data_IF_303106746772
#
_entry.id   IF_303106746772
#
_cell.length_a   1.000
_cell.length_b   1.000
_cell.length_c   1.000
_cell.angle_alpha   90.00
_cell.angle_beta   90.00
_cell.angle_gamma   90.00
#
_symmetry.space_group_name_H-M   'P 1'
#
loop_
_entity.id
_entity.type
_entity.pdbx_description
1 polymer ?
#
# COMPACT_ATOMS: atom_id res chain seq x y z
N UNK A 1 13.45 6.51 8.18
CA UNK A 1 12.76 6.20 6.93
C UNK A 1 11.76 6.98 6.73
N UNK A 2 11.46 7.81 5.54
CA UNK A 2 10.78 8.15 4.71
C UNK A 2 10.00 7.24 4.06
N UNK A 3 8.44 6.73 4.45
CA UNK A 3 7.82 5.63 3.92
C UNK A 3 6.18 6.59 3.06
N UNK A 4 6.79 6.86 2.25
CA UNK A 4 4.99 7.28 1.38
C UNK A 4 4.00 6.56 1.61
N UNK A 5 3.25 6.84 2.61
CA UNK A 5 1.94 5.68 2.61
C UNK A 5 1.18 5.99 1.62
N UNK A 6 1.02 5.55 0.04
CA UNK A 6 0.13 5.69 -0.82
C UNK A 6 -1.52 6.09 -0.11
N UNK A 7 -1.91 6.89 -0.58
CA UNK A 7 -3.68 6.99 -0.48
C UNK A 7 -4.80 6.71 -1.49
N UNK A 8 -5.55 6.41 -1.30
CA UNK A 8 -7.05 5.77 -1.77
C UNK A 8 -7.72 6.95 -2.57
N UNK A 9 -8.31 6.56 -3.56
CA UNK A 9 -9.59 7.60 -4.25
C UNK A 9 -11.03 7.08 -3.50
N UNK A 10 -11.46 8.03 -2.93
CA UNK A 10 -13.06 8.11 -2.39
C UNK A 10 -13.83 7.88 -3.73
N UNK A 11 -14.29 7.34 -4.83
CA UNK A 11 -15.10 7.23 -6.10
C UNK A 11 -16.56 7.38 -5.76
N UNK A 12 -17.42 8.35 -5.62
CA UNK A 12 -18.84 8.07 -5.87
C UNK A 12 -19.31 9.83 -5.97
N UNK A 13 -19.65 10.14 -7.59
CA UNK A 13 -20.44 11.16 -8.06
C UNK A 13 -19.34 12.27 -8.45
N UNK A 14 -19.50 12.86 -9.45
CA UNK A 14 -19.51 14.55 -9.91
C UNK A 14 -18.05 14.73 -9.11
N UNK A 15 -17.18 13.95 -8.31
CA UNK A 15 -16.28 15.10 -7.84
C UNK A 15 -15.52 13.92 -7.34
N UNK A 16 -13.94 13.51 -7.78
CA UNK A 16 -13.22 12.90 -6.55
C UNK A 16 -12.54 13.07 -5.64
N UNK A 17 -12.38 12.60 -4.27
CA UNK A 17 -11.66 12.96 -3.40
C UNK A 17 -10.27 12.08 -2.76
N UNK A 18 -9.45 12.16 -2.61
CA UNK A 18 -8.27 11.24 -1.74
C UNK A 18 -7.53 12.28 -0.71
N UNK A 19 -6.78 11.37 0.15
CA UNK A 19 -6.38 11.68 1.23
C UNK A 19 -5.01 11.31 1.49
N UNK A 20 -3.87 11.95 0.59
CA UNK A 20 -2.46 11.22 1.20
C UNK A 20 -2.09 11.51 2.45
N UNK A 21 -1.74 10.20 2.88
CA UNK A 21 -0.94 9.74 4.34
C UNK A 21 0.06 9.68 4.19
N UNK A 22 1.39 10.42 4.91
CA UNK A 22 2.64 10.31 5.07
C UNK A 22 2.88 9.94 6.27
N UNK A 23 3.73 9.23 6.63
CA UNK A 23 4.33 8.45 7.98
C UNK A 23 6.11 8.56 7.79
N UNK A 24 6.51 9.50 8.86
CA UNK A 24 7.95 9.79 8.62
C UNK A 24 8.65 9.45 9.88
N UNK A 25 9.77 8.45 10.39
CA UNK A 25 10.34 8.75 11.43
C UNK A 25 11.95 8.27 11.02
N UNK A 26 12.43 9.75 11.74
CA UNK A 26 13.74 9.58 11.76
C UNK A 26 14.43 9.60 13.07
N UNK A 27 16.06 8.99 13.41
CA UNK A 27 16.58 9.28 14.24
C UNK A 27 17.68 10.36 14.58
N UNK A 28 17.31 11.39 15.42
CA UNK A 28 17.95 12.65 15.95
C UNK A 28 19.11 11.95 17.12
N UNK A 29 20.09 12.89 17.19
CA UNK A 29 20.57 13.02 18.69
C UNK A 29 19.64 13.22 19.89
N UNK A 30 18.71 14.15 19.58
CA UNK A 30 18.06 14.26 21.13
C UNK A 30 16.46 12.88 20.62
N UNK A 31 16.45 12.39 20.61
CA UNK A 31 15.30 11.12 20.22
C UNK A 31 15.03 11.14 18.74
N UNK A 32 14.18 10.39 18.60
CA UNK A 32 13.23 10.03 17.46
C UNK A 32 12.21 10.95 17.05
N UNK A 33 11.86 11.34 16.34
CA UNK A 33 11.21 12.14 15.61
C UNK A 33 10.11 11.54 14.42
N UNK A 34 8.46 11.88 14.91
CA UNK A 34 7.38 11.14 14.07
C UNK A 34 6.92 12.08 13.15
N UNK A 35 6.61 12.02 12.04
CA UNK A 35 5.53 13.11 11.41
C UNK A 35 4.84 12.53 10.35
N UNK A 36 3.24 13.12 10.62
CA UNK A 36 2.19 12.02 10.42
C UNK A 36 1.49 13.41 9.43
N UNK A 37 1.35 13.41 7.87
CA UNK A 37 0.73 14.10 7.34
C UNK A 37 -0.26 14.05 6.15
N UNK A 38 -1.19 14.78 6.69
CA UNK A 38 -2.84 14.08 5.23
C UNK A 38 -3.05 15.19 4.40
N UNK A 39 -2.88 15.19 3.55
CA UNK A 39 -3.48 16.24 2.41
C UNK A 39 -4.80 15.43 1.52
N UNK A 40 -5.72 16.96 1.74
CA UNK A 40 -7.12 16.33 1.44
C UNK A 40 -7.19 16.56 -0.26
N UNK A 41 -7.11 15.72 -1.41
CA UNK A 41 -7.15 16.19 -2.65
C UNK A 41 -8.39 15.88 -3.75
N UNK A 42 -8.48 16.83 -4.40
CA UNK A 42 -9.80 16.69 -4.70
C UNK A 42 -9.54 17.13 -6.81
N UNK A 43 -10.36 16.26 -7.39
CA UNK A 43 -10.18 15.96 -8.82
C UNK A 43 -11.02 16.99 -9.40
N UNK A 44 -10.30 18.37 -9.99
CA UNK A 44 -11.36 19.40 -10.69
C UNK A 44 -11.26 19.06 -12.26
N UNK A 45 -11.94 18.77 -12.94
CA UNK A 45 -11.58 18.51 -14.64
C UNK A 45 -9.89 17.79 -14.84
N UNK A 46 -9.82 16.64 -14.10
CA UNK A 46 -8.30 15.76 -14.53
C UNK A 46 -7.18 16.51 -13.51
N UNK A 47 -7.38 17.36 -12.71
CA UNK A 47 -6.16 18.31 -11.85
C UNK A 47 -6.95 18.13 -10.74
N UNK A 48 -5.77 17.55 -9.71
CA UNK A 48 -5.42 17.30 -8.20
C UNK A 48 -5.36 18.59 -7.85
N UNK A 49 -6.33 18.93 -6.66
CA UNK A 49 -5.61 20.59 -6.26
C UNK A 49 -5.91 20.23 -4.44
N UNK A 50 -4.64 20.21 -3.61
CA UNK A 50 -4.93 20.10 -2.54
C UNK A 50 -5.73 21.13 -1.64
N UNK A 51 -7.06 20.77 -1.04
CA UNK A 51 -7.90 21.50 -0.82
C UNK A 51 -7.52 21.72 0.73
N UNK A 52 -7.14 21.11 1.41
CA UNK A 52 -6.34 21.08 2.99
C UNK A 52 -5.26 19.94 3.21
N UNK A 53 -4.31 20.07 4.18
CA UNK A 53 -3.28 19.57 4.86
C UNK A 53 -3.24 19.66 6.17
N UNK A 54 -2.96 18.86 6.90
CA UNK A 54 -3.22 18.70 8.59
C UNK A 54 -1.83 17.72 8.50
N UNK A 55 -0.78 18.37 9.10
CA UNK A 55 0.77 17.83 9.68
C UNK A 55 0.57 17.70 11.29
N UNK A 56 1.02 16.87 12.06
CA UNK A 56 1.41 16.70 13.28
C UNK A 56 3.05 16.21 13.07
N UNK A 57 4.03 17.22 13.79
CA UNK A 57 5.38 16.66 14.35
C UNK A 57 5.51 16.20 15.52
N UNK A 58 5.95 15.24 15.66
CA UNK A 58 6.55 14.79 17.00
C UNK A 58 8.14 14.48 17.52
N UNK A 59 8.62 15.42 18.25
CA UNK A 59 9.96 14.83 18.04
C UNK A 59 10.82 14.94 19.67
N UNK A 60 11.70 14.36 20.18
CA UNK A 60 12.06 13.78 21.38
C UNK A 60 12.11 12.57 21.69
N UNK A 61 11.28 11.77 20.76
CA UNK A 61 10.06 10.45 21.11
C UNK A 61 11.54 9.21 21.57
N UNK A 62 11.14 8.99 22.88
CA UNK A 62 12.54 7.53 23.24
C UNK A 62 11.67 6.37 22.37
N UNK A 63 12.58 5.53 22.40
CA UNK A 63 12.09 4.27 21.51
C UNK A 63 11.33 3.48 22.69
N UNK A 64 11.25 3.90 23.96
CA UNK A 64 10.33 3.30 24.75
C UNK A 64 8.85 3.87 24.80
N UNK A 65 8.68 5.23 24.26
CA UNK A 65 7.43 5.85 23.59
C UNK A 65 6.76 5.31 22.67
N UNK A 66 8.05 5.45 21.00
CA UNK A 66 7.18 5.16 19.76
C UNK A 66 7.04 3.52 20.05
N UNK A 67 7.68 2.75 20.72
CA UNK A 67 6.95 1.30 21.00
C UNK A 67 5.61 1.10 21.72
N UNK A 68 5.24 2.05 22.69
CA UNK A 68 4.25 2.31 23.50
C UNK A 68 3.34 2.41 22.50
N UNK A 69 3.49 3.27 22.03
CA UNK A 69 2.67 3.75 20.16
C UNK A 69 1.98 2.67 19.73
N UNK A 70 3.08 1.80 19.48
CA UNK A 70 3.42 0.72 18.16
C UNK A 70 2.11 -0.47 18.89
N UNK A 71 2.82 -0.88 20.19
CA UNK A 71 1.47 -1.75 21.29
C UNK A 71 0.52 -1.45 20.95
N UNK A 72 -0.25 -0.25 21.47
CA UNK A 72 -1.91 0.41 21.68
C UNK A 72 -2.06 -0.45 19.87
N UNK A 73 -1.37 -0.33 18.68
CA UNK A 73 -1.75 -0.05 17.97
C UNK A 73 -2.03 -2.10 17.51
N UNK A 74 -1.06 -2.57 18.35
CA UNK A 74 -0.83 -4.56 18.25
C UNK A 74 -1.69 -4.77 19.12
N UNK A 75 -2.26 -4.35 19.99
CA UNK A 75 -3.34 -5.01 21.31
C UNK A 75 -4.74 -4.26 20.64
N UNK A 76 -4.96 -3.13 19.98
CA UNK A 76 -6.13 -3.08 18.68
C UNK A 76 -6.62 -4.17 17.69
N UNK A 77 -5.13 -4.19 17.09
CA UNK A 77 -5.28 -5.31 16.00
C UNK A 77 -5.41 -6.66 16.25
N UNK A 78 -5.10 -7.35 17.53
CA UNK A 78 -5.33 -8.54 18.27
C UNK A 78 -6.60 -8.64 19.02
N UNK A 79 -7.70 -7.45 19.39
CA UNK A 79 -8.41 -7.75 20.21
C UNK A 79 -9.10 -7.79 19.50
N UNK A 80 -10.33 -9.10 19.51
CA UNK A 80 -11.67 -9.64 19.20
C UNK A 80 -12.87 -8.57 19.70
N UNK A 81 -12.81 -7.56 21.01
CA UNK A 81 -13.76 -6.79 21.19
C UNK A 81 -13.22 -5.39 19.96
N UNK A 82 -12.60 -5.21 19.63
CA UNK A 82 -12.13 -3.71 18.60
C UNK A 82 -12.02 -2.64 19.81
N UNK A 83 -12.18 -2.50 21.11
CA UNK A 83 -12.48 -1.28 21.95
C UNK A 83 -11.36 -0.26 21.23
N UNK A 84 -12.08 0.61 21.39
CA UNK A 84 -11.10 2.00 21.55
C UNK A 84 -9.98 1.91 22.14
N UNK A 85 -8.68 1.97 21.91
CA UNK A 85 -7.57 2.26 23.03
C UNK A 85 -6.56 3.47 22.95
N UNK A 86 -6.51 4.00 23.73
CA UNK A 86 -6.08 5.50 24.18
C UNK A 86 -4.84 5.17 25.16
N UNK A 87 -3.91 6.20 24.75
CA UNK A 87 -2.65 6.65 25.87
C UNK A 87 -2.34 8.27 25.88
N UNK A 88 -2.16 8.28 26.61
CA UNK A 88 -0.75 9.75 26.90
C UNK A 88 0.17 9.72 26.57
N UNK A 89 1.06 10.48 25.89
CA UNK A 89 2.68 10.71 25.88
C UNK A 89 2.99 12.00 26.20
N UNK A 90 3.97 11.86 27.27
CA UNK A 90 4.47 13.53 27.74
C UNK A 90 6.05 13.34 27.83
N UNK A 91 6.32 14.68 27.87
CA UNK A 91 8.32 14.77 27.52
C UNK A 91 8.19 15.06 26.22
N UNK A 92 7.44 14.89 25.27
CA UNK A 92 7.78 15.23 23.86
C UNK A 92 7.64 16.75 23.63
N UNK A 93 7.97 17.04 22.22
CA UNK A 93 8.02 18.64 21.89
C UNK A 93 7.59 18.31 20.08
N UNK A 94 5.98 18.84 20.28
CA UNK A 94 5.34 18.77 18.97
C UNK A 94 4.82 19.79 18.66
N UNK A 95 4.70 19.46 17.28
CA UNK A 95 3.79 20.81 16.20
C UNK A 95 2.68 20.44 15.32
N UNK A 96 1.33 21.17 15.67
CA UNK A 96 0.40 20.62 14.85
C UNK A 96 0.00 21.79 13.66
N UNK A 97 -0.18 21.38 12.35
CA UNK A 97 -0.48 22.18 11.43
C UNK A 97 -1.24 22.14 11.12
N UNK A 98 -2.63 22.68 10.41
CA UNK A 98 -3.48 22.66 9.50
C UNK A 98 -3.74 23.52 8.70
N UNK A 99 -3.42 23.77 7.42
CA UNK A 99 -3.86 24.73 6.25
C UNK A 99 -4.86 24.44 5.19
N UNK A 100 -5.99 25.18 5.37
CA UNK A 100 -7.38 24.91 4.83
C UNK A 100 -6.92 25.88 3.60
N UNK A 101 -6.75 25.63 2.17
CA UNK A 101 -7.27 26.23 0.84
C UNK A 101 -8.35 26.59 0.20
N UNK A 102 -9.41 26.24 1.22
CA UNK A 102 -10.79 26.44 1.05
C UNK A 102 -11.21 27.47 2.29
N UNK A 103 -10.83 28.46 2.22
CA UNK A 103 -12.07 29.58 2.18
C UNK A 103 -11.95 30.82 2.50
N UNK A 104 -12.81 32.04 1.56
CA UNK A 104 -12.40 33.13 1.71
C UNK A 104 -13.16 34.11 0.86
N UNK A 105 -13.80 34.76 0.49
CA UNK A 105 -14.31 36.28 -0.61
C UNK A 105 -13.23 36.48 -1.31
N UNK A 106 -12.14 36.26 -0.91
CA UNK A 106 -10.79 36.95 -1.17
C UNK A 106 -9.56 36.15 -1.11
N UNK A 107 -9.71 34.84 -1.64
CA UNK A 107 -8.75 33.60 -1.84
C UNK A 107 -7.22 33.75 -0.92
N UNK A 108 -7.11 33.94 0.05
CA UNK A 108 -6.10 33.57 1.25
C UNK A 108 -6.27 32.14 1.92
N UNK A 109 -5.35 31.40 1.89
CA UNK A 109 -4.97 30.19 2.94
C UNK A 109 -5.40 30.46 4.02
N UNK A 110 -6.35 29.70 5.02
CA UNK A 110 -6.06 29.87 6.46
C UNK A 110 -4.78 29.15 6.85
N UNK A 111 -4.18 29.69 7.85
CA UNK A 111 -3.11 28.81 8.68
C UNK A 111 -3.51 28.57 10.09
N UNK A 112 -3.53 27.08 10.92
CA UNK A 112 -3.78 27.08 12.03
C UNK A 112 -2.78 26.43 12.40
N UNK A 113 -2.13 26.68 13.85
CA UNK A 113 -0.55 26.24 14.29
C UNK A 113 -0.94 26.19 15.86
N UNK A 114 0.29 25.09 16.31
CA UNK A 114 -0.04 25.07 17.78
C UNK A 114 0.92 23.99 18.33
N UNK A 115 1.91 24.57 19.24
CA UNK A 115 3.11 23.62 20.07
C UNK A 115 2.13 22.76 20.92
N UNK A 116 2.69 21.96 21.56
CA UNK A 116 1.96 21.26 22.72
C UNK A 116 3.44 20.06 23.13
N UNK A 117 3.49 19.60 24.19
CA UNK A 117 4.24 18.73 24.98
C UNK A 117 3.53 17.31 25.97
N UNK A 118 2.32 17.66 25.75
CA UNK A 118 1.27 16.11 25.71
C UNK A 118 0.31 15.88 24.56
N UNK A 119 1.08 13.98 24.23
CA UNK A 119 -0.07 14.23 22.73
C UNK A 119 -0.69 12.67 23.62
N UNK A 120 -1.90 12.81 23.07
CA UNK A 120 -3.16 11.94 23.14
C UNK A 120 -3.35 11.11 21.55
N UNK A 121 -3.11 9.76 22.09
CA UNK A 121 -2.72 8.87 21.07
C UNK A 121 -4.33 7.97 21.06
N UNK A 122 -4.99 7.50 19.77
CA UNK A 122 -6.67 6.77 20.03
C UNK A 122 -6.60 6.01 19.09
N UNK A 123 -6.66 4.82 18.91
CA UNK A 123 -6.98 3.72 17.64
C UNK A 123 -8.24 3.09 18.28
N UNK A 124 -8.86 2.72 17.38
CA UNK A 124 -10.07 2.60 16.88
C UNK A 124 -10.52 2.32 15.85
N UNK A 125 -11.50 1.11 15.26
CA UNK A 125 -12.18 0.87 14.46
C UNK A 125 -12.18 2.08 13.20
N UNK A 126 -12.44 3.05 13.50
CA UNK A 126 -12.73 4.02 12.11
C UNK A 126 -10.98 5.07 12.24
N UNK A 127 -10.00 5.17 12.78
CA UNK A 127 -9.08 5.91 13.01
C UNK A 127 -7.83 5.86 13.91
N UNK A 128 -6.94 6.14 13.79
CA UNK A 128 -5.97 6.32 14.66
C UNK A 128 -5.76 8.24 14.46
N UNK A 129 -5.81 8.26 15.73
CA UNK A 129 -5.65 9.68 16.22
C UNK A 129 -4.52 9.95 16.96
N UNK A 130 -3.68 11.43 16.67
CA UNK A 130 -2.74 11.52 16.94
C UNK A 130 -2.74 12.94 17.47
N UNK A 131 -2.97 13.69 18.62
CA UNK A 131 -3.70 14.81 19.31
C UNK A 131 -2.97 15.42 20.16
N UNK A 132 -2.76 16.41 19.95
CA UNK A 132 -1.83 17.96 20.90
C UNK A 132 -2.35 18.57 22.10
N UNK A 133 -2.24 18.21 22.53
CA UNK A 133 -2.75 19.40 24.00
C UNK A 133 -2.72 20.70 23.90
N UNK A 134 -3.90 21.25 23.56
CA UNK A 134 -3.64 22.76 23.43
C UNK A 134 -3.96 23.41 25.24
N UNK A 135 -3.37 24.89 25.09
CA UNK A 135 -3.57 25.55 26.41
C UNK A 135 -4.84 25.88 26.64
N UNK A 136 -6.06 25.42 26.39
CA UNK A 136 -7.13 25.60 26.75
C UNK A 136 -7.71 23.85 27.25
N UNK A 137 -6.62 23.28 27.14
CA UNK A 137 -7.37 21.88 27.80
C UNK A 137 -7.65 20.73 26.32
N UNK A 138 -8.16 21.25 25.49
CA UNK A 138 -8.57 20.89 24.28
C UNK A 138 -7.62 19.90 23.33
N UNK A 139 -7.87 18.93 22.51
CA UNK A 139 -6.93 17.98 21.93
C UNK A 139 -7.50 18.63 20.71
N UNK A 140 -6.61 18.56 19.94
CA UNK A 140 -6.31 18.53 18.39
C UNK A 140 -5.24 18.06 17.71
N UNK A 141 -5.85 17.51 16.64
CA UNK A 141 -4.05 16.88 15.77
C UNK A 141 -4.78 16.05 14.81
N UNK A 142 -3.87 15.61 14.10
CA UNK A 142 -4.61 14.21 13.11
C UNK A 142 -5.53 13.24 13.21
N UNK A 143 -6.20 12.29 12.12
CA UNK A 143 -6.71 11.51 12.33
C UNK A 143 -6.97 10.75 10.94
N UNK A 144 -6.03 9.64 11.47
CA UNK A 144 -5.52 8.72 10.12
C UNK A 144 -6.93 7.51 9.47
N UNK A 145 -7.38 7.97 8.59
CA UNK A 145 -8.34 6.71 8.29
C UNK A 145 -7.51 5.43 8.70
N UNK A 146 -8.70 4.24 9.56
CA UNK A 146 -7.61 3.28 10.00
C UNK A 146 -7.92 2.27 9.03
N UNK A 147 -9.04 2.51 7.83
CA UNK A 147 -9.27 1.34 6.50
C UNK A 147 -9.66 2.20 5.58
N UNK A 148 -9.44 1.56 4.52
CA UNK A 148 -9.62 2.09 3.02
C UNK A 148 -11.47 2.17 2.92
N UNK A 149 -11.97 3.24 2.41
CA UNK A 149 -13.61 2.89 2.45
C UNK A 149 -14.28 2.98 0.73
N UNK A 150 -14.43 1.75 0.74
CA UNK A 150 -15.34 1.24 -0.44
C UNK A 150 -16.67 0.98 0.19
N UNK A 151 -17.66 1.20 -0.88
CA UNK A 151 -19.04 1.45 -0.35
C UNK A 151 -19.78 0.13 0.48
N UNK A 152 -19.76 0.43 1.74
CA UNK A 152 -21.00 -0.35 2.84
C UNK A 152 -20.43 -2.09 3.49
N UNK A 153 -19.05 -2.25 3.41
CA UNK A 153 -18.80 -3.04 4.45
C UNK A 153 -17.77 -3.02 5.17
N UNK A 154 -17.52 -3.26 6.28
CA UNK A 154 -15.98 -3.21 7.17
C UNK A 154 -15.08 -4.03 6.33
N UNK A 155 -14.11 -3.29 5.87
CA UNK A 155 -13.02 -4.18 5.28
C UNK A 155 -12.19 -3.60 6.31
N UNK A 156 -11.35 -4.64 6.80
CA UNK A 156 -9.61 -4.48 7.79
C UNK A 156 -9.02 -3.31 7.82
N UNK A 157 -8.78 -3.13 8.94
CA UNK A 157 -7.37 -2.07 9.35
C UNK A 157 -6.73 -2.27 8.68
N UNK A 158 -6.19 -2.06 7.24
CA UNK A 158 -4.95 -2.20 6.80
C UNK A 158 -4.25 -1.27 7.09
N UNK A 159 -4.56 0.43 7.16
CA UNK A 159 -3.85 1.53 7.38
C UNK A 159 -3.13 1.64 8.47
N UNK A 160 -3.91 0.95 9.55
CA UNK A 160 -3.16 0.69 11.16
C UNK A 160 -2.21 -0.42 11.17
N UNK A 161 -2.23 -1.28 10.29
CA UNK A 161 -1.48 -2.65 9.89
C UNK A 161 0.12 -2.09 9.22
N UNK A 162 -0.29 -1.09 8.38
CA UNK A 162 0.77 -0.47 7.75
C UNK A 162 1.66 0.30 8.56
N UNK A 163 1.17 1.25 9.13
CA UNK A 163 2.01 2.20 10.12
C UNK A 163 2.93 1.32 11.18
N UNK A 164 1.89 0.54 11.78
CA UNK A 164 2.41 -0.82 12.43
C UNK A 164 3.78 -1.19 11.91
N UNK A 165 3.31 -1.45 10.96
CA UNK A 165 5.21 -2.11 9.99
C UNK A 165 6.25 -0.94 10.36
N UNK A 166 5.44 -0.08 9.48
CA UNK A 166 6.30 1.18 9.67
C UNK A 166 7.62 1.46 11.30
N UNK A 167 6.57 1.25 11.99
CA UNK A 167 7.39 1.56 13.34
C UNK A 167 8.32 0.11 14.04
N UNK A 168 7.67 -0.84 13.63
CA UNK A 168 8.39 -2.13 13.92
C UNK A 168 9.76 -2.14 13.03
N UNK A 169 9.39 -1.70 11.56
CA UNK A 169 10.67 -1.47 10.34
C UNK A 169 11.75 -0.87 11.19
N UNK A 170 11.55 0.36 11.44
CA UNK A 170 12.09 1.60 11.92
C UNK A 170 12.94 1.31 13.15
N UNK A 171 12.05 0.77 14.28
CA UNK A 171 12.70 0.08 15.42
C UNK A 171 13.88 -0.97 15.56
N UNK A 172 13.73 -1.87 14.18
CA UNK A 172 14.33 -3.10 14.43
C UNK A 172 15.40 -3.11 13.11
N UNK A 173 15.13 -2.52 12.30
CA UNK A 173 16.03 -2.38 11.14
C UNK A 173 16.85 -0.85 11.05
N UNK A 174 16.24 -0.14 11.42
CA UNK A 174 17.31 1.67 11.13
C UNK A 174 17.10 1.91 13.09
N UNK A 175 16.75 2.07 13.70
CA UNK A 175 16.87 2.66 15.07
C UNK A 175 18.52 2.18 15.96
N UNK A 176 19.58 3.04 16.42
CA UNK A 176 20.72 2.28 16.23
C UNK A 176 21.32 2.16 17.97
N UNK A 177 20.13 2.73 18.46
CA UNK A 177 19.90 2.75 20.03
C UNK A 177 19.77 1.08 20.55
N UNK A 178 19.91 1.13 21.96
CA UNK A 178 19.55 -0.57 22.39
C UNK A 178 18.35 -1.22 22.68
N UNK A 179 17.39 -1.23 21.77
CA UNK A 179 16.33 -2.02 22.16
C UNK A 179 15.91 -3.36 22.53
N UNK A 180 16.70 -3.84 23.50
CA UNK A 180 17.13 -5.28 24.28
C UNK A 180 16.16 -5.57 25.04
N UNK A 181 15.47 -4.88 26.11
CA UNK A 181 14.78 -4.28 26.57
C UNK A 181 13.15 -4.44 26.33
N UNK A 182 12.86 -3.89 25.06
CA UNK A 182 11.54 -3.58 24.24
C UNK A 182 10.88 -5.52 23.80
N UNK A 183 10.16 -5.63 24.52
CA UNK A 183 8.99 -6.77 23.49
C UNK A 183 8.60 -6.70 22.89
N UNK A 184 8.92 -6.34 21.46
CA UNK A 184 8.83 -5.74 20.05
C UNK A 184 8.64 -7.41 19.50
N UNK A 185 7.46 -7.52 19.36
CA UNK A 185 6.63 -8.28 19.01
C UNK A 185 7.54 -8.33 17.07
N UNK A 186 7.34 -8.97 16.03
CA UNK A 186 6.76 -8.41 14.68
C UNK A 186 5.34 -8.58 14.86
N UNK A 187 4.99 -7.15 13.80
CA UNK A 187 3.11 -7.22 13.98
C UNK A 187 2.94 -8.58 13.23
N UNK A 188 1.83 -9.02 13.89
CA UNK A 188 0.92 -10.36 13.38
C UNK A 188 1.24 -10.27 12.33
N UNK A 189 2.16 -10.54 11.79
CA UNK A 189 2.18 -10.74 9.68
C UNK A 189 0.79 -11.15 9.42
N UNK A 190 0.30 -10.05 8.89
CA UNK A 190 0.35 -10.48 7.26
C UNK A 190 1.90 -10.70 6.59
N UNK A 191 2.23 -11.41 6.38
CA UNK A 191 2.21 -11.95 4.80
C UNK A 191 1.56 -10.22 4.40
N UNK A 192 2.90 -9.45 3.98
CA UNK A 192 2.59 -8.87 2.89
C UNK A 192 1.37 -9.24 1.75
N UNK A 193 0.44 -8.78 2.29
CA UNK A 193 -0.80 -9.40 1.97
C UNK A 193 -0.67 -9.81 0.18
N UNK A 194 -1.00 -11.46 0.35
CA UNK A 194 -0.35 -11.90 -0.68
C UNK A 194 -0.38 -11.78 -2.49
N UNK A 195 -1.32 -10.14 -2.28
CA UNK A 195 -1.81 -9.83 -3.44
C UNK A 195 -0.15 -8.71 -3.72
N UNK A 196 0.20 -8.11 -2.81
CA UNK A 196 1.32 -7.19 -2.57
C UNK A 196 3.02 -8.11 -2.53
N UNK A 197 2.87 -9.25 -1.77
CA UNK A 197 4.04 -10.46 -2.25
C UNK A 197 3.89 -10.73 -3.76
N UNK A 198 3.54 -10.91 -4.04
CA UNK A 198 2.97 -10.74 -5.80
C UNK A 198 3.78 -9.17 -6.59
N UNK A 199 2.70 -8.34 -5.98
CA UNK A 199 3.31 -6.45 -6.69
C UNK A 199 4.57 -7.18 -6.15
N UNK A 200 5.13 -6.76 -5.26
CA UNK A 200 6.94 -6.58 -5.10
C UNK A 200 7.60 -7.39 -5.79
N UNK A 201 7.25 -8.65 -6.26
CA UNK A 201 7.82 -9.86 -7.20
C UNK A 201 7.66 -8.62 -8.71
N UNK A 202 6.80 -8.81 -8.97
CA UNK A 202 5.87 -7.63 -9.98
C UNK A 202 7.12 -6.31 -10.33
N UNK A 203 7.30 -5.54 -9.36
CA UNK A 203 7.91 -4.92 -9.55
C UNK A 203 9.37 -4.61 -9.38
N UNK A 204 10.19 -5.68 -8.92
CA UNK A 204 11.28 -6.42 -8.65
C UNK A 204 11.64 -7.21 -9.95
N UNK A 205 10.88 -7.54 -11.17
CA UNK A 205 10.97 -8.67 -11.91
C UNK A 205 12.13 -8.48 -13.13
N UNK A 206 12.04 -7.13 -13.13
CA UNK A 206 13.00 -6.28 -14.42
C UNK A 206 14.29 -6.31 -13.86
N UNK A 207 14.63 -5.94 -12.67
CA UNK A 207 15.93 -6.06 -12.36
C UNK A 207 16.83 -7.00 -11.95
N UNK A 208 15.86 -8.17 -11.55
CA UNK A 208 16.05 -9.80 -11.59
C UNK A 208 16.55 -10.18 -12.84
N UNK A 209 15.86 -10.21 -14.27
CA UNK A 209 16.19 -10.27 -15.42
C UNK A 209 17.05 -9.49 -16.01
N UNK A 210 17.49 -8.21 -15.69
CA UNK A 210 18.77 -7.55 -15.94
C UNK A 210 20.11 -8.47 -15.49
N UNK A 211 19.70 -8.59 -14.14
CA UNK A 211 21.00 -9.54 -13.48
C UNK A 211 21.08 -11.10 -13.89
N UNK A 212 20.30 -11.66 -14.49
CA UNK A 212 20.06 -13.19 -15.17
C UNK A 212 20.74 -13.28 -16.29
N UNK A 213 20.92 -11.76 -16.98
CA UNK A 213 21.04 -11.72 -18.51
C UNK A 213 22.73 -11.61 -18.27
N UNK A 214 23.07 -10.78 -17.07
CA UNK A 214 24.59 -10.87 -16.71
C UNK A 214 25.12 -11.69 -15.98
N UNK A 215 25.74 -12.60 -17.16
CA UNK A 215 25.86 -14.25 -16.48
C UNK A 215 27.98 -14.13 -16.43
N UNK A 216 28.40 -14.50 -15.48
CA UNK A 216 29.88 -13.73 -15.47
C UNK A 216 30.17 -15.86 -15.98
N UNK A 217 31.78 -15.37 -16.34
CA UNK A 217 32.94 -16.71 -16.56
C UNK A 217 31.99 -17.14 -17.87
N UNK A 218 31.93 -16.29 -18.76
CA UNK A 218 31.08 -17.12 -20.32
C UNK A 218 30.87 -17.94 -20.80
N UNK A 219 29.02 -17.54 -19.94
CA UNK A 219 28.05 -18.44 -19.62
C UNK A 219 26.76 -17.65 -20.48
N UNK A 220 26.20 -18.54 -21.38
CA UNK A 220 25.18 -18.09 -22.22
C UNK A 220 24.02 -17.33 -20.89
N UNK A 221 23.46 -16.24 -21.37
CA UNK A 221 22.58 -15.16 -20.61
C UNK A 221 21.36 -15.93 -20.10
N UNK A 222 20.80 -15.91 -19.24
CA UNK A 222 19.23 -16.12 -19.09
C UNK A 222 18.47 -15.18 -19.56
N UNK A 223 18.02 -15.21 -20.33
CA UNK A 223 16.73 -14.02 -21.30
C UNK A 223 15.11 -14.49 -21.17
N UNK A 224 14.42 -13.57 -20.99
CA UNK A 224 13.15 -13.87 -20.98
C UNK A 224 12.03 -13.53 -22.60
N UNK A 225 12.84 -14.74 -23.77
CA UNK A 225 12.36 -14.55 -24.86
C UNK A 225 10.86 -14.65 -25.04
N UNK A 226 9.80 -15.24 -24.48
CA UNK A 226 8.45 -15.21 -24.90
C UNK A 226 7.78 -15.28 -23.51
N UNK A 227 7.14 -15.36 -23.29
CA UNK A 227 5.61 -15.20 -22.24
C UNK A 227 5.79 -16.93 -21.53
N UNK A 228 6.53 -18.10 -21.58
CA UNK A 228 6.57 -18.50 -20.71
C UNK A 228 7.98 -18.75 -19.92
N UNK A 229 8.78 -18.05 -20.63
CA UNK A 229 10.09 -18.14 -20.15
C UNK A 229 9.77 -16.79 -18.80
N UNK A 230 9.08 -15.72 -19.01
CA UNK A 230 8.05 -15.25 -17.91
C UNK A 230 7.84 -15.85 -16.77
N UNK A 231 6.77 -16.51 -17.04
CA UNK A 231 6.03 -17.42 -16.66
C UNK A 231 6.76 -18.54 -15.54
N UNK A 232 8.23 -18.87 -16.29
CA UNK A 232 9.10 -19.94 -15.55
C UNK A 232 9.56 -19.02 -14.60
N UNK A 233 10.30 -18.21 -14.73
CA UNK A 233 11.04 -17.66 -13.41
C UNK A 233 9.81 -16.77 -13.09
N UNK A 234 8.72 -16.66 -13.07
CA UNK A 234 7.62 -16.25 -11.69
C UNK A 234 7.47 -16.84 -10.90
N UNK A 235 7.16 -18.22 -11.28
CA UNK A 235 6.27 -19.44 -10.63
C UNK A 235 7.54 -19.53 -9.83
N UNK A 236 8.81 -19.79 -10.26
CA UNK A 236 10.04 -19.96 -8.85
C UNK A 236 10.10 -18.72 -7.82
N UNK A 237 9.85 -17.43 -8.32
CA UNK A 237 9.28 -16.28 -7.40
C UNK A 237 8.50 -16.35 -6.40
N UNK A 238 7.25 -16.91 -7.28
CA UNK A 238 6.54 -16.64 -6.07
C UNK A 238 5.98 -17.97 -4.86
N UNK A 239 6.94 -19.23 -5.62
CA UNK A 239 7.59 -19.94 -4.56
C UNK A 239 8.50 -19.35 -2.99
N UNK A 240 8.74 -18.23 -3.09
CA UNK A 240 9.45 -17.70 -2.15
C UNK A 240 8.68 -17.46 -0.88
N UNK A 241 6.88 -17.37 -1.28
CA UNK A 241 6.06 -16.82 -0.30
C UNK A 241 4.35 -17.73 -0.35
N UNK A 242 4.79 -18.31 -1.38
CA UNK A 242 3.58 -19.17 -1.11
C UNK A 242 3.53 -20.60 -1.49
N UNK A 243 3.26 -21.38 -0.36
CA UNK A 243 3.23 -23.26 -0.51
C UNK A 243 2.81 -23.70 -1.81
N UNK A 244 1.77 -23.32 -2.29
CA UNK A 244 0.81 -23.97 -3.03
C UNK A 244 0.49 -22.81 -4.29
N UNK A 245 1.65 -22.74 -5.29
CA UNK A 245 1.34 -22.14 -6.52
C UNK A 245 1.27 -23.28 -7.45
N UNK A 246 -0.37 -23.09 -7.98
CA UNK A 246 -0.92 -23.72 -9.23
C UNK A 246 -0.38 -23.43 -10.56
N UNK A 247 0.50 -24.08 -11.41
CA UNK A 247 0.32 -23.63 -12.75
C UNK A 247 -0.73 -24.16 -13.42
N UNK A 248 -1.14 -22.98 -14.41
CA UNK A 248 -1.88 -24.39 -15.87
C UNK A 248 -3.08 -24.70 -15.44
N UNK A 249 -3.99 -24.01 -14.14
CA UNK A 249 -4.96 -25.09 -13.76
C UNK A 249 -6.07 -24.87 -14.57
N UNK A 250 -6.75 -25.61 -14.48
CA UNK A 250 -8.52 -25.43 -15.09
C UNK A 250 -9.77 -24.89 -14.36
N UNK A 251 -10.06 -23.75 -14.60
CA UNK A 251 -11.44 -23.30 -13.54
C UNK A 251 -12.59 -24.97 -13.75
N UNK A 252 -12.65 -24.79 -12.32
CA UNK A 252 -13.93 -25.78 -12.34
C UNK A 252 -15.06 -25.44 -12.41
N UNK A 253 -15.36 -24.98 -12.57
CA UNK A 253 -17.31 -24.40 -12.80
C UNK A 253 -17.45 -24.05 -13.96
N UNK A 254 -17.17 -23.54 -15.09
CA UNK A 254 -17.72 -23.19 -16.71
C UNK A 254 -17.71 -24.03 -17.11
N UNK A 255 -18.93 -24.28 -17.65
CA UNK A 255 -19.34 -25.73 -17.85
C UNK A 255 -19.11 -26.04 -20.00
N UNK A 256 -18.48 -24.65 -20.22
CA UNK A 256 -18.39 -24.72 -21.75
C UNK A 256 -16.68 -24.86 -22.48
N UNK A 257 -15.91 -23.91 -21.56
CA UNK A 257 -14.42 -24.00 -21.97
C UNK A 257 -13.89 -23.47 -20.95
N UNK A 258 -13.28 -24.58 -19.71
CA UNK A 258 -12.59 -23.91 -19.04
C UNK A 258 -11.91 -23.07 -19.00
N UNK A 259 -11.38 -21.62 -18.68
CA UNK A 259 -10.79 -20.56 -19.23
C UNK A 259 -9.40 -21.12 -18.50
N UNK A 260 -8.39 -20.80 -18.68
CA UNK A 260 -6.37 -21.49 -18.41
C UNK A 260 -6.53 -20.32 -17.56
N UNK A 261 -5.89 -20.13 -16.32
CA UNK A 261 -4.95 -19.10 -15.72
C UNK A 261 -3.97 -19.57 -15.80
N UNK A 262 -2.56 -18.79 -16.07
CA UNK A 262 -1.53 -18.71 -15.48
C UNK A 262 -0.75 -19.58 -14.50
N UNK A 263 -1.03 -18.89 -13.26
CA UNK A 263 -1.39 -19.30 -11.70
C UNK A 263 -2.54 -18.79 -10.66
N UNK A 264 -3.01 -19.94 -10.00
CA UNK A 264 -3.93 -19.77 -9.28
C UNK A 264 -3.28 -20.20 -7.44
N UNK A 265 -3.26 -18.71 -6.47
CA UNK A 265 -2.91 -19.17 -5.62
C UNK A 265 -4.77 -19.40 -4.78
N UNK A 266 -4.51 -20.31 -4.57
CA UNK A 266 -6.52 -21.05 -3.90
C UNK A 266 -6.61 -20.43 -3.02
N UNK A 267 -5.75 -20.50 -1.65
CA UNK A 267 -6.06 -20.35 -0.23
C UNK A 267 -5.76 -18.75 -0.15
N UNK A 268 -5.55 -18.28 -1.20
CA UNK A 268 -5.98 -16.46 -1.18
C UNK A 268 -6.39 -15.98 -2.11
N UNK A 269 -7.91 -16.68 -2.88
CA UNK A 269 -8.43 -16.35 -4.22
C UNK A 269 -7.84 -15.45 -4.74
N UNK A 270 -6.53 -15.57 -5.38
CA UNK A 270 -5.36 -14.46 -6.18
C UNK A 270 -5.39 -15.90 -7.43
N UNK A 271 -5.73 -15.08 -8.70
CA UNK A 271 -5.53 -15.52 -10.21
C UNK A 271 -4.50 -14.40 -10.64
N UNK A 272 -3.23 -15.17 -11.54
CA UNK A 272 -2.30 -14.20 -11.73
C UNK A 272 -1.94 -14.52 -13.76
N UNK A 273 -2.30 -13.56 -14.18
CA UNK A 273 -2.51 -13.40 -15.87
C UNK A 273 -0.95 -13.06 -15.90
N UNK A 274 -0.06 -13.67 -16.99
CA UNK A 274 1.23 -13.08 -17.21
C UNK A 274 1.14 -12.72 -18.46
N UNK A 275 1.68 -11.67 -19.21
CA UNK A 275 2.05 -11.37 -20.60
C UNK A 275 3.52 -10.82 -20.83
N UNK A 276 4.14 -11.14 -21.98
CA UNK A 276 5.32 -10.60 -22.04
C UNK A 276 5.13 -9.70 -23.67
N UNK A 277 5.34 -8.09 -23.67
CA UNK A 277 5.69 -8.10 -24.87
C UNK A 277 6.49 -7.39 -25.90
N UNK A 278 6.30 -7.08 -27.03
CA UNK A 278 7.71 -7.33 -27.94
C UNK A 278 7.40 -6.24 -29.02
N UNK A 279 8.05 -5.84 -29.86
CA UNK A 279 8.22 -4.90 -31.16
C UNK A 279 7.11 -5.35 -31.90
N UNK A 280 6.99 -7.04 -31.79
CA UNK A 280 5.61 -7.44 -33.17
C UNK A 280 4.43 -7.60 -31.66
N UNK A 281 4.37 -7.92 -30.52
CA UNK A 281 2.75 -7.74 -29.93
C UNK A 281 3.61 -6.37 -28.62
N UNK A 282 3.34 -5.19 -28.92
CA UNK A 282 3.55 -3.97 -28.06
C UNK A 282 2.26 -4.05 -26.82
N UNK A 283 2.58 -3.90 -25.81
CA UNK A 283 1.25 -3.30 -24.91
C UNK A 283 0.47 -3.48 -25.06
N UNK A 284 0.18 -2.48 -26.61
CA UNK A 284 -1.57 -1.83 -26.75
C UNK A 284 -1.92 -3.37 -27.17
N UNK A 285 -0.92 -3.67 -27.59
CA UNK A 285 -2.04 -4.98 -28.24
C UNK A 285 -2.24 -6.01 -27.47
N UNK A 286 -1.86 -6.29 -26.77
CA UNK A 286 -2.35 -7.19 -25.38
C UNK A 286 -3.54 -6.60 -24.82
N UNK A 287 -3.64 -5.93 -24.75
CA UNK A 287 -5.25 -4.98 -24.12
C UNK A 287 -6.44 -5.41 -24.10
N UNK A 288 -6.31 -5.68 -25.65
CA UNK A 288 -7.91 -6.67 -25.71
C UNK A 288 -7.76 -7.75 -25.22
N UNK A 289 -6.72 -8.23 -25.49
CA UNK A 289 -6.35 -9.91 -24.91
C UNK A 289 -7.06 -9.69 -23.37
N UNK A 290 -5.98 -9.17 -22.21
CA UNK A 290 -6.51 -8.55 -21.36
C UNK A 290 -8.13 -8.20 -20.84
N UNK A 291 -8.50 -8.21 -21.77
CA UNK A 291 -10.24 -7.16 -21.38
C UNK A 291 -11.21 -8.89 -21.85
N UNK A 292 -10.54 -9.67 -22.78
CA UNK A 292 -11.33 -11.03 -22.79
C UNK A 292 -10.99 -11.83 -21.85
N UNK A 293 -9.76 -11.87 -20.78
CA UNK A 293 -9.33 -12.75 -19.67
C UNK A 293 -10.24 -11.83 -18.98
N UNK A 294 -10.37 -10.81 -18.23
CA UNK A 294 -10.82 -10.35 -17.29
C UNK A 294 -12.51 -10.23 -17.37
N UNK A 295 -13.34 -10.39 -18.72
CA UNK A 295 -14.54 -11.01 -18.53
C UNK A 295 -14.70 -12.49 -17.72
N UNK A 296 -14.05 -13.22 -18.62
CA UNK A 296 -13.87 -14.18 -18.53
C UNK A 296 -13.64 -14.74 -16.68
N UNK A 297 -12.55 -14.40 -15.94
CA UNK A 297 -12.57 -14.25 -15.00
C UNK A 297 -13.53 -13.64 -14.20
N UNK A 298 -14.41 -12.61 -14.16
CA UNK A 298 -15.58 -12.02 -13.45
C UNK A 298 -16.80 -12.82 -12.99
N UNK A 299 -16.74 -14.01 -14.40
CA UNK A 299 -17.69 -14.97 -13.95
C UNK A 299 -17.19 -16.51 -13.12
N UNK A 300 -15.97 -16.52 -12.48
CA UNK A 300 -15.34 -17.23 -11.83
C UNK A 300 -15.75 -17.11 -10.01
N UNK A 301 -16.39 -17.70 -9.11
CA UNK A 301 -15.97 -17.67 -8.00
C UNK A 301 -15.02 -17.85 -7.07
N UNK A 302 -13.46 -18.34 -7.96
CA UNK A 302 -12.43 -18.87 -7.04
C UNK A 302 -11.53 -17.66 -7.47
N UNK A 303 -12.20 -16.41 -7.50
CA UNK A 303 -10.64 -15.31 -7.52
C UNK A 303 -11.76 -14.13 -7.65
N UNK A 304 -11.40 -14.10 -6.24
CA UNK A 304 -11.90 -12.61 -6.22
C UNK A 304 -10.64 -11.22 -6.61
N UNK A 305 -9.62 -11.81 -6.95
CA UNK A 305 -8.70 -10.93 -7.45
C UNK A 305 -7.74 -11.11 -8.19
N UNK A 306 -7.56 -10.29 -9.10
CA UNK A 306 -6.97 -10.82 -11.07
C UNK A 306 -5.66 -9.48 -10.91
N UNK A 307 -4.56 -10.81 -10.90
CA UNK A 307 -3.30 -9.74 -10.73
C UNK A 307 -2.64 -9.68 -12.46
N UNK A 308 -2.44 -9.18 -13.37
CA UNK A 308 -2.24 -8.96 -14.78
C UNK A 308 -0.43 -8.55 -14.71
N UNK A 309 0.35 -9.09 -15.27
CA UNK A 309 1.42 -8.47 -14.76
C UNK A 309 2.07 -8.76 -16.33
N UNK A 310 2.23 -7.42 -17.10
CA UNK A 310 3.35 -7.68 -18.41
C UNK A 310 4.58 -7.02 -17.79
N UNK A 311 5.35 -7.99 -18.65
CA UNK A 311 6.39 -7.72 -19.38
C UNK A 311 7.32 -7.35 -20.25
N UNK A 312 7.45 -6.28 -20.08
CA UNK A 312 7.99 -5.17 -21.46
C UNK A 312 9.74 -4.52 -21.58
N UNK A 313 10.36 -5.73 -21.51
CA UNK A 313 11.74 -5.47 -21.56
C UNK A 313 12.01 -4.44 -22.35
N UNK A 314 11.27 -4.38 -23.96
CA UNK A 314 11.68 -3.61 -24.98
C UNK A 314 10.99 -2.04 -25.06
N UNK A 315 10.13 -1.94 -23.68
CA UNK A 315 10.03 -0.60 -23.67
C UNK A 315 9.06 -0.27 -24.94
N UNK A 316 8.27 -1.34 -25.19
CA UNK A 316 7.03 -1.03 -26.27
C UNK A 316 5.80 -0.30 -25.69
N UNK A 317 6.18 0.55 -24.66
CA UNK A 317 4.94 1.40 -23.92
C UNK A 317 6.12 2.46 -23.51
N UNK A 318 5.69 3.66 -23.59
CA UNK A 318 6.11 5.02 -23.18
C UNK A 318 5.43 5.21 -22.05
N UNK A 319 4.26 5.44 -21.89
CA UNK A 319 3.14 5.80 -20.40
C UNK A 319 2.95 4.30 -19.83
N UNK A 320 3.63 3.03 -19.15
CA UNK A 320 2.89 2.50 -18.19
C UNK A 320 2.13 2.50 -17.59
N UNK A 321 2.49 3.51 -16.55
CA UNK A 321 1.50 4.15 -15.78
C UNK A 321 -0.14 4.62 -16.17
N UNK A 322 -0.48 4.99 -17.55
CA UNK A 322 -2.04 5.50 -18.06
C UNK A 322 -2.32 3.57 -17.89
N UNK A 323 -1.33 2.94 -18.93
CA UNK A 323 -1.82 1.71 -19.06
C UNK A 323 -2.68 0.69 -17.66
N UNK A 324 -1.87 0.82 -17.04
CA UNK A 324 -2.00 0.02 -15.60
C UNK A 324 -3.46 1.02 -15.00
N UNK A 325 -3.18 2.37 -15.08
CA UNK A 325 -4.63 3.13 -14.60
C UNK A 325 -5.74 2.41 -15.37
N UNK A 326 -5.50 2.68 -16.90
CA UNK A 326 -7.49 2.09 -17.61
C UNK A 326 -7.28 0.84 -17.56
N UNK A 327 -6.69 -0.36 -17.14
CA UNK A 327 -7.08 -1.46 -17.17
C UNK A 327 -7.23 -1.85 -15.65
N UNK A 328 -6.44 -1.11 -14.47
CA UNK A 328 -6.68 -1.68 -13.01
C UNK A 328 -8.33 -1.25 -12.42
N UNK A 329 -9.47 -2.74 -12.13
CA UNK A 329 -10.64 -1.87 -11.94
C UNK A 329 -11.00 -2.74 -10.49
N UNK A 330 -11.95 -1.97 -9.79
CA UNK A 330 -12.61 -2.53 -8.74
C UNK A 330 -14.40 -2.94 -9.16
N UNK A 331 -14.33 -4.19 -9.10
CA UNK A 331 -16.14 -4.48 -9.39
C UNK A 331 -16.42 -5.20 -8.41
N UNK A 332 -17.78 -5.27 -8.31
CA UNK A 332 -18.44 -5.88 -7.31
C UNK A 332 -17.84 -7.63 -7.00
N UNK A 333 -17.55 -8.46 -7.85
CA UNK A 333 -17.03 -10.11 -8.16
C UNK A 333 -15.98 -10.14 -8.75
N UNK A 334 -15.09 -9.09 -9.10
CA UNK A 334 -13.40 -9.02 -9.23
C UNK A 334 -12.84 -7.63 -9.09
N UNK A 335 -11.66 -7.55 -8.50
CA UNK A 335 -10.93 -6.81 -8.08
C UNK A 335 -9.70 -7.00 -9.30
N UNK A 336 -9.53 -6.45 -10.67
CA UNK A 336 -8.22 -6.35 -11.52
C UNK A 336 -7.39 -5.19 -11.05
N UNK A 337 -6.17 -5.93 -10.96
CA UNK A 337 -4.62 -5.00 -10.88
C UNK A 337 -3.64 -5.20 -12.22
N UNK A 338 -2.86 -4.47 -13.36
CA UNK A 338 -2.25 -4.68 -13.78
C UNK A 338 -0.67 -3.71 -13.24
N UNK A 339 0.23 -4.60 -13.87
CA UNK A 339 1.02 -4.17 -13.36
C UNK A 339 2.08 -4.14 -14.87
N UNK A 340 2.75 -3.21 -15.16
CA UNK A 340 3.82 -3.37 -16.46
C UNK A 340 5.25 -3.12 -16.15
N UNK A 341 5.94 -4.12 -16.14
CA UNK A 341 7.26 -3.68 -15.81
C UNK A 341 8.23 -3.90 -16.88
N UNK A 342 9.46 -2.93 -16.91
CA UNK A 342 10.30 -2.87 -18.18
C UNK A 342 11.35 -4.10 -17.73
#
# INVERSE_FOLDING_TARGET
MHKQLFSFEEGGSENDKGTEINVSLFEFDNGISLTISLEHVEDEYGSFSTKSEEEIEITGLTEEQLHSIQNLIDEFLESVSRATIMESVQGIEGEYVELNNLSGRNGKPRERDFQFDELLVNVGEVSLSLSGKKEDGDYEGVKVPSAKRLESVPQDVEILRTINNVFYEFLINRYSGDITGLDIEQPDDMEVGAVSHVELIFDRFGEICDQLRERDRGRDPLTMDDEYDVQYLLHGLLRLYFDDVRDETYLSRVATKSPRIDFLLEEHDIGIEVKRASETRPVRRLLTEISEDKEVYRKDPLCDTLLVFIYDPERTETNPAEVEKDLSEATKNLTTRVKVTR
#
